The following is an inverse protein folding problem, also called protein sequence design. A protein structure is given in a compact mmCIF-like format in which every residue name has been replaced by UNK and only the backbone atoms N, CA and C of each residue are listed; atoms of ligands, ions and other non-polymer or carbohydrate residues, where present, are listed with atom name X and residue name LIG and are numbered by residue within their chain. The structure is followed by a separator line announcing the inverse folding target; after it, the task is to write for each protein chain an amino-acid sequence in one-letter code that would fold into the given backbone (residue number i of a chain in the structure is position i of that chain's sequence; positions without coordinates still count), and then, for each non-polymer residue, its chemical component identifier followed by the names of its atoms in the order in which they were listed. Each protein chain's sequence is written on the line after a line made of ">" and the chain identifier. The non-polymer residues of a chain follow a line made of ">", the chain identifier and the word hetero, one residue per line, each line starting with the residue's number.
data_IF_823846024830
#
_entry.id   IF_823846024830
#
_cell.length_a   1.000
_cell.length_b   1.000
_cell.length_c   1.000
_cell.angle_alpha   90.00
_cell.angle_beta   90.00
_cell.angle_gamma   90.00
#
_symmetry.space_group_name_H-M   'P 1'
#
loop_
_entity.id
_entity.type
_entity.pdbx_description
1 polymer ?
#
# COMPACT_ATOMS: atom_id res chain seq x y z
N UNK A 1 20.46 3.32 5.87
CA UNK A 1 20.99 2.10 6.35
C UNK A 1 20.40 1.91 5.07
N UNK A 2 21.06 0.08 5.07
CA UNK A 2 20.69 -0.78 3.45
C UNK A 2 20.34 -2.32 4.40
N UNK A 3 19.75 -2.82 3.63
CA UNK A 3 19.30 -3.81 4.74
C UNK A 3 18.27 -4.68 3.69
N UNK A 4 17.78 -6.01 4.17
CA UNK A 4 17.19 -7.05 3.53
C UNK A 4 15.98 -7.13 4.36
N UNK A 5 14.92 -6.88 3.60
CA UNK A 5 13.54 -7.87 4.25
C UNK A 5 12.79 -8.82 3.47
N UNK A 6 12.61 -9.72 3.82
CA UNK A 6 12.15 -10.83 3.22
C UNK A 6 12.97 -11.27 1.68
N UNK A 7 13.98 -11.25 1.41
CA UNK A 7 14.97 -11.43 0.63
C UNK A 7 15.06 -10.49 -0.35
N UNK A 8 13.82 -9.12 0.08
CA UNK A 8 14.00 -7.86 -0.47
C UNK A 8 14.96 -6.79 -0.18
N UNK A 9 15.76 -6.41 -0.89
CA UNK A 9 16.62 -5.11 -0.61
C UNK A 9 15.80 -3.71 0.05
N UNK A 10 16.28 -3.11 1.21
CA UNK A 10 14.82 -2.21 1.80
C UNK A 10 16.72 -1.33 1.92
N UNK A 11 16.33 -0.20 1.85
CA UNK A 11 16.99 0.92 1.78
C UNK A 11 15.62 2.14 2.77
N UNK A 12 16.49 2.84 3.53
CA UNK A 12 16.29 3.71 4.94
C UNK A 12 16.71 4.97 5.06
N UNK A 13 16.15 5.69 4.42
CA UNK A 13 17.34 6.91 4.95
C UNK A 13 16.48 8.02 5.40
N UNK A 14 17.25 9.28 6.59
CA UNK A 14 16.35 10.25 6.81
C UNK A 14 16.95 10.56 8.55
N UNK A 15 16.41 11.16 9.09
CA UNK A 15 16.24 11.89 10.25
C UNK A 15 15.37 12.31 11.27
N UNK A 16 15.49 11.36 12.38
CA UNK A 16 14.13 11.23 13.54
C UNK A 16 14.51 12.28 14.78
N UNK A 17 13.87 12.88 15.23
CA UNK A 17 14.48 13.78 16.54
C UNK A 17 12.84 12.97 17.55
N UNK A 18 12.76 11.94 17.62
CA UNK A 18 11.79 11.41 18.76
C UNK A 18 12.38 11.87 20.26
N UNK A 19 13.07 12.53 20.66
CA UNK A 19 12.66 13.11 22.12
C UNK A 19 12.60 14.65 22.33
N UNK A 20 12.29 15.28 21.22
CA UNK A 20 11.83 16.84 21.20
C UNK A 20 10.47 17.10 21.57
N UNK A 21 10.33 17.89 21.89
CA UNK A 21 8.86 18.35 22.33
C UNK A 21 7.60 17.98 21.21
N UNK A 22 8.27 18.30 19.82
CA UNK A 22 7.53 18.05 18.49
C UNK A 22 8.33 17.24 18.33
N UNK A 23 7.55 15.91 17.77
CA UNK A 23 7.89 14.85 16.71
C UNK A 23 8.65 15.38 15.41
N UNK A 24 9.80 15.40 15.13
CA UNK A 24 10.57 15.24 13.53
C UNK A 24 10.95 14.30 13.27
N UNK A 25 10.24 13.85 11.94
CA UNK A 25 10.28 12.99 11.14
C UNK A 25 10.45 13.82 9.78
N UNK A 26 11.96 13.43 9.16
CA UNK A 26 11.73 13.27 7.62
C UNK A 26 12.88 11.54 7.02
N UNK A 27 11.83 10.61 6.18
CA UNK A 27 12.41 9.39 6.30
C UNK A 27 12.24 9.29 4.82
N UNK A 28 12.75 8.42 4.36
CA UNK A 28 12.18 7.63 2.92
C UNK A 28 12.74 5.99 3.30
N UNK A 29 11.84 5.72 2.67
CA UNK A 29 11.93 4.01 2.67
C UNK A 29 11.75 3.28 1.10
N UNK A 30 12.37 2.48 0.95
CA UNK A 30 12.68 1.40 -0.22
C UNK A 30 12.28 0.10 0.07
N UNK A 31 11.60 -0.08 -0.52
CA UNK A 31 11.74 -2.02 -0.99
C UNK A 31 11.77 -2.37 -2.61
N UNK A 32 12.67 -3.49 -2.92
CA UNK A 32 12.42 -3.29 -4.35
C UNK A 32 11.88 -4.75 -4.46
N UNK A 33 10.86 -4.88 -5.15
CA UNK A 33 11.18 -6.55 -5.88
C UNK A 33 10.53 -7.75 -5.06
N UNK A 34 10.11 -7.30 -3.66
CA UNK A 34 9.78 -8.32 -2.50
C UNK A 34 8.55 -9.38 -3.30
N UNK A 35 9.36 -10.77 -2.86
CA UNK A 35 8.12 -11.86 -3.19
C UNK A 35 6.62 -11.93 -2.62
N UNK A 36 5.56 -12.04 -3.15
CA UNK A 36 4.56 -11.53 -2.45
C UNK A 36 4.03 -13.00 -2.05
N UNK A 37 4.68 -13.90 -2.13
CA UNK A 37 4.10 -15.65 -2.28
C UNK A 37 4.56 -15.92 -0.51
N UNK A 38 5.32 -15.27 -0.01
CA UNK A 38 5.95 -15.34 1.30
C UNK A 38 4.97 -14.88 2.39
N UNK A 39 4.06 -14.25 1.63
CA UNK A 39 3.04 -13.66 2.25
C UNK A 39 1.65 -14.20 2.34
N UNK A 40 1.23 -15.39 1.54
CA UNK A 40 0.33 -16.05 1.67
C UNK A 40 0.04 -16.93 3.10
N UNK A 41 0.27 -17.40 3.85
CA UNK A 41 -0.13 -17.37 5.18
C UNK A 41 -1.01 -16.44 5.73
N UNK A 42 -0.77 -15.20 5.19
CA UNK A 42 -1.25 -13.90 6.18
C UNK A 42 -2.46 -13.42 4.87
N UNK A 43 -2.23 -13.78 3.70
CA UNK A 43 -2.89 -13.41 2.73
C UNK A 43 -4.66 -13.80 2.79
N UNK A 44 -4.69 -15.37 3.36
CA UNK A 44 -6.25 -16.24 3.11
C UNK A 44 -6.60 -15.26 4.34
N UNK A 45 -6.73 -14.45 4.92
CA UNK A 45 -7.32 -13.70 6.60
C UNK A 45 -8.08 -12.26 5.74
N UNK A 46 -6.95 -11.64 5.39
CA UNK A 46 -7.28 -10.46 4.86
C UNK A 46 -8.04 -9.72 3.16
N UNK A 47 -7.19 -11.00 2.62
CA UNK A 47 -7.59 -10.63 0.79
C UNK A 47 -8.95 -12.32 1.00
N UNK A 48 -8.59 -13.26 1.19
CA UNK A 48 -9.62 -14.37 1.45
C UNK A 48 -9.30 -14.95 0.34
N UNK A 49 -7.77 -14.59 0.05
CA UNK A 49 -7.28 -16.20 -1.10
C UNK A 49 -5.63 -16.02 -0.69
N UNK A 50 -5.37 -16.67 -1.52
CA UNK A 50 -3.47 -17.47 -1.51
C UNK A 50 -3.00 -16.62 -2.10
N UNK A 51 -1.83 -16.14 -2.27
CA UNK A 51 -1.19 -15.49 -3.25
C UNK A 51 -0.09 -16.44 -4.25
N UNK A 52 -0.29 -16.50 -5.40
CA UNK A 52 0.77 -17.86 -6.03
C UNK A 52 1.48 -17.28 -6.62
N UNK A 53 1.44 -16.03 -7.11
CA UNK A 53 2.46 -14.98 -7.63
C UNK A 53 2.24 -13.56 -7.24
N UNK A 54 3.65 -12.63 -7.50
CA UNK A 54 3.79 -11.14 -6.98
C UNK A 54 4.44 -11.13 -6.74
N UNK A 55 5.14 -9.79 -7.45
CA UNK A 55 6.21 -8.79 -6.87
C UNK A 55 5.70 -7.67 -6.34
N UNK A 56 6.31 -6.97 -5.41
CA UNK A 56 5.90 -5.86 -4.71
C UNK A 56 6.87 -4.91 -4.96
N UNK A 57 7.38 -3.54 -5.46
CA UNK A 57 8.20 -2.53 -5.01
C UNK A 57 7.10 -1.50 -4.12
N UNK A 58 7.90 -1.06 -3.35
CA UNK A 58 7.55 0.14 -2.40
C UNK A 58 8.33 1.19 -2.25
N UNK A 59 8.05 2.44 -2.68
CA UNK A 59 8.33 3.77 -2.33
C UNK A 59 7.77 4.82 -1.46
N UNK A 60 8.61 5.39 -0.10
CA UNK A 60 7.74 6.23 0.72
C UNK A 60 8.42 6.68 1.37
N UNK A 61 7.84 8.37 0.98
CA UNK A 61 8.59 9.45 1.99
C UNK A 61 7.63 10.07 3.25
N UNK A 62 7.77 9.88 3.99
CA UNK A 62 7.40 10.38 5.49
C UNK A 62 8.19 11.62 6.06
N UNK A 63 7.09 12.61 6.11
CA UNK A 63 7.21 14.00 6.84
C UNK A 63 6.33 14.37 7.66
N UNK A 64 7.57 14.33 9.10
CA UNK A 64 6.34 15.64 10.30
C UNK A 64 7.38 16.42 10.45
N UNK A 65 6.24 17.85 10.85
CA UNK A 65 6.58 18.86 11.34
C UNK A 65 5.14 19.64 11.92
N UNK A 66 5.85 20.02 13.34
CA UNK A 66 5.02 20.82 13.90
C UNK A 66 3.54 20.26 13.89
N UNK A 67 3.54 18.80 14.00
CA UNK A 67 2.87 18.39 14.38
C UNK A 67 1.29 17.64 12.43
N UNK A 68 2.35 18.38 11.17
CA UNK A 68 1.70 18.06 10.19
C UNK A 68 2.65 17.08 9.90
N UNK A 69 1.36 15.36 9.33
CA UNK A 69 2.25 14.16 8.36
C UNK A 69 1.82 15.17 7.27
N UNK A 70 2.87 14.76 6.23
CA UNK A 70 2.94 14.39 5.03
C UNK A 70 3.57 12.87 4.37
N UNK A 71 2.66 12.40 3.67
CA UNK A 71 3.46 10.74 3.35
C UNK A 71 2.86 10.93 1.74
N UNK A 72 3.90 10.48 1.09
CA UNK A 72 3.91 9.72 -0.28
C UNK A 72 4.39 8.24 0.24
N UNK A 73 3.03 7.63 -0.66
CA UNK A 73 2.83 6.00 -0.83
C UNK A 73 3.28 5.48 -2.57
N UNK A 74 4.10 4.98 -2.87
CA UNK A 74 4.13 5.06 -4.68
C UNK A 74 4.03 3.36 -4.22
N UNK A 75 3.24 2.80 -4.61
CA UNK A 75 3.53 1.27 -4.50
C UNK A 75 3.23 0.17 -5.91
N UNK A 76 3.80 -0.47 -6.07
CA UNK A 76 3.93 -1.09 -7.80
C UNK A 76 3.95 -2.76 -7.29
N UNK A 77 2.77 -3.09 -7.91
CA UNK A 77 2.89 -4.59 -8.04
C UNK A 77 2.99 -4.77 -9.41
N UNK A 78 3.78 -6.25 -9.62
CA UNK A 78 4.24 -7.18 -10.91
C UNK A 78 3.63 -8.11 -10.81
N UNK A 79 2.75 -8.15 -11.89
CA UNK A 79 2.12 -9.90 -11.75
C UNK A 79 1.29 -10.59 -10.73
N UNK A 80 0.63 -9.98 -10.25
CA UNK A 80 -0.03 -10.37 -9.09
C UNK A 80 -1.13 -11.61 -9.57
N UNK A 81 -1.53 -12.85 -8.74
CA UNK A 81 -1.79 -13.61 -9.40
C UNK A 81 -2.46 -14.23 -7.76
N UNK A 82 -3.92 -14.77 -7.77
CA UNK A 82 -4.41 -15.17 -6.69
C UNK A 82 -4.65 -16.80 -6.76
N UNK A 83 -4.41 -17.54 -5.80
CA UNK A 83 -4.84 -19.06 -6.24
C UNK A 83 -6.52 -19.20 -5.56
N UNK A 84 -6.45 -20.07 -4.84
CA UNK A 84 -7.37 -20.45 -3.85
C UNK A 84 -8.23 -19.88 -2.90
N UNK A 85 -9.73 -19.83 -3.00
CA UNK A 85 -10.62 -18.87 -1.98
C UNK A 85 -10.05 -19.34 -0.84
N UNK A 86 -9.71 -18.55 0.22
CA UNK A 86 -9.34 -19.08 1.58
C UNK A 86 -11.06 -18.94 2.44
N UNK A 87 -11.67 -19.90 3.01
CA UNK A 87 -12.68 -19.42 3.62
C UNK A 87 -12.55 -18.80 5.09
N UNK A 88 -12.13 -17.96 5.72
CA UNK A 88 -12.65 -17.22 6.61
C UNK A 88 -14.21 -16.77 7.42
N UNK A 89 -14.22 -16.93 8.48
CA UNK A 89 -15.94 -15.84 9.24
C UNK A 89 -15.44 -14.47 9.28
N UNK A 90 -16.36 -13.79 8.17
CA UNK A 90 -16.65 -12.53 8.23
C UNK A 90 -16.04 -11.86 6.68
N UNK A 91 -15.54 -12.56 6.01
CA UNK A 91 -15.01 -12.23 4.77
C UNK A 91 -16.21 -12.01 3.82
N UNK A 92 -16.70 -11.06 3.47
CA UNK A 92 -17.40 -10.85 2.30
C UNK A 92 -16.58 -10.89 1.07
N UNK A 93 -17.12 -11.44 0.14
CA UNK A 93 -16.03 -11.92 -0.82
C UNK A 93 -16.26 -10.50 -1.63
N UNK A 94 -15.58 -9.39 -1.06
CA UNK A 94 -15.49 -8.32 -1.80
C UNK A 94 -14.48 -8.66 -2.84
N UNK A 95 -14.74 -8.67 -4.33
CA UNK A 95 -14.23 -9.14 -5.39
C UNK A 95 -12.79 -8.38 -5.53
N UNK A 96 -12.06 -8.66 -4.63
CA UNK A 96 -10.24 -8.05 -4.55
C UNK A 96 -9.77 -8.92 -5.83
N UNK A 97 -10.18 -9.68 -6.54
CA UNK A 97 -10.00 -10.30 -7.72
C UNK A 97 -10.19 -9.63 -8.88
N UNK A 98 -11.34 -8.87 -8.93
CA UNK A 98 -12.48 -8.04 -9.56
C UNK A 98 -11.11 -6.53 -9.86
N UNK A 99 -10.85 -5.97 -8.12
CA UNK A 99 -10.32 -4.71 -7.99
C UNK A 99 -8.76 -4.81 -9.00
N UNK A 100 -8.13 -5.89 -8.49
CA UNK A 100 -7.06 -5.90 -8.96
C UNK A 100 -7.15 -6.11 -10.45
N UNK A 101 -7.84 -6.82 -10.84
CA UNK A 101 -8.05 -6.62 -12.59
C UNK A 101 -8.48 -5.56 -13.60
N UNK A 102 -8.91 -4.72 -12.36
CA UNK A 102 -9.49 -3.41 -13.17
C UNK A 102 -8.31 -2.17 -12.87
N UNK A 103 -7.23 -2.77 -11.73
CA UNK A 103 -6.26 -1.65 -11.22
C UNK A 103 -5.11 -2.14 -12.23
N UNK A 104 -4.62 -3.69 -13.21
CA UNK A 104 -3.83 -4.06 -13.69
C UNK A 104 -3.57 -3.87 -14.99
N UNK A 105 -2.43 -2.79 -15.44
CA UNK A 105 -2.28 -2.68 -16.58
C UNK A 105 -2.02 -4.03 -17.73
N UNK A 106 -1.95 -3.71 -19.08
CA UNK A 106 -2.07 -4.58 -20.20
C UNK A 106 -0.62 -5.81 -19.83
N UNK A 107 0.43 -5.20 -19.15
CA UNK A 107 1.48 -5.52 -18.85
C UNK A 107 1.58 -5.96 -17.52
N UNK A 108 0.50 -6.51 -17.09
CA UNK A 108 0.40 -6.87 -15.51
C UNK A 108 0.85 -6.64 -14.32
N UNK A 109 1.14 -4.83 -14.45
CA UNK A 109 1.30 -4.30 -13.47
C UNK A 109 0.05 -3.05 -12.71
N UNK A 110 0.27 -3.03 -11.32
CA UNK A 110 -0.72 -2.47 -11.04
C UNK A 110 0.13 -1.25 -9.80
N UNK A 111 -0.24 0.36 -10.27
CA UNK A 111 0.50 1.19 -9.91
C UNK A 111 -0.15 2.20 -9.27
N UNK A 112 0.00 2.29 -7.63
CA UNK A 112 -1.39 2.97 -6.41
C UNK A 112 -0.34 4.01 -6.20
N UNK A 113 -0.81 5.16 -5.91
CA UNK A 113 -0.25 6.45 -4.67
C UNK A 113 -1.31 6.86 -4.20
N UNK A 114 -1.37 6.61 -3.10
CA UNK A 114 -1.84 7.22 -2.00
C UNK A 114 -0.91 7.98 -0.90
N UNK A 115 -1.09 9.73 -1.32
CA UNK A 115 -0.38 10.58 -0.41
C UNK A 115 -1.70 10.47 0.95
N UNK A 116 -0.89 10.88 2.02
CA UNK A 116 -1.65 10.61 2.85
C UNK A 116 -0.81 12.19 3.94
N UNK A 117 -2.12 13.19 3.97
CA UNK A 117 -1.76 14.63 4.35
C UNK A 117 -2.94 14.82 5.38
N UNK A 118 -1.89 15.44 6.66
CA UNK A 118 -3.20 15.75 7.91
C UNK A 118 -2.41 16.44 8.98
N UNK A 119 -2.85 16.99 9.92
CA UNK A 119 -2.70 16.87 11.29
C UNK A 119 -3.20 15.98 12.11
N UNK A 120 -1.88 15.70 12.79
CA UNK A 120 -1.59 14.46 14.01
C UNK A 120 -2.71 14.64 14.95
N UNK A 121 -3.18 15.73 15.42
CA UNK A 121 -3.81 16.80 16.54
C UNK A 121 -5.50 16.59 15.92
N UNK A 122 -5.55 16.32 14.63
CA UNK A 122 -7.19 15.59 14.38
C UNK A 122 -7.47 14.59 14.74
N UNK A 123 -8.40 14.75 15.97
CA UNK A 123 -8.88 13.12 16.04
C UNK A 123 -10.01 12.47 14.90
N UNK A 124 -10.27 13.56 14.26
CA UNK A 124 -10.59 12.35 13.27
C UNK A 124 -9.80 11.86 11.51
N UNK A 125 -8.80 12.40 11.68
CA UNK A 125 -7.08 11.54 11.19
C UNK A 125 -7.04 10.50 11.71
N UNK A 126 -7.66 9.66 10.77
CA UNK A 126 -7.62 8.13 11.19
C UNK A 126 -6.27 7.01 9.78
N UNK A 127 -5.51 6.71 9.72
CA UNK A 127 -5.03 6.18 8.33
C UNK A 127 -5.52 5.22 7.79
N UNK A 128 -6.45 4.76 8.72
CA UNK A 128 -7.78 3.59 7.62
C UNK A 128 -8.89 4.65 6.87
N UNK A 129 -9.44 5.63 7.52
CA UNK A 129 -10.16 6.38 7.01
C UNK A 129 -9.85 7.40 5.47
N UNK A 130 -8.51 7.66 5.99
CA UNK A 130 -8.07 8.53 4.85
C UNK A 130 -7.22 7.55 3.74
N UNK A 131 -7.18 5.86 4.25
CA UNK A 131 -6.67 5.00 2.84
C UNK A 131 -8.06 4.85 2.18
N UNK A 132 -9.28 4.54 2.87
CA UNK A 132 -10.58 4.11 2.08
C UNK A 132 -10.72 5.44 1.62
N UNK A 133 -10.72 6.47 1.92
CA UNK A 133 -11.06 7.64 1.10
C UNK A 133 -10.07 7.41 -0.45
N UNK A 134 -9.02 7.21 -0.53
CA UNK A 134 -8.19 7.19 -1.39
C UNK A 134 -8.70 6.12 -2.32
N UNK A 135 -8.36 4.74 -1.78
CA UNK A 135 -8.78 4.06 -2.73
C UNK A 135 -10.09 3.75 -3.29
N UNK A 136 -11.12 3.99 -2.54
CA UNK A 136 -12.33 4.59 -3.45
C UNK A 136 -12.50 5.61 -4.31
N UNK A 137 -11.37 7.00 -4.54
CA UNK A 137 -11.41 7.92 -5.94
C UNK A 137 -10.21 6.87 -6.80
N UNK A 138 -9.24 6.06 -6.05
CA UNK A 138 -9.00 5.16 -7.28
C UNK A 138 -9.66 4.26 -8.24
N UNK A 139 -10.39 4.07 -7.32
CA UNK A 139 -11.32 3.04 -8.31
C UNK A 139 -12.49 3.83 -9.07
N UNK A 140 -13.16 5.05 -8.57
CA UNK A 140 -13.65 5.95 -8.99
C UNK A 140 -13.23 6.42 -10.75
N UNK A 141 -11.94 6.87 -10.47
CA UNK A 141 -11.35 6.89 -11.68
C UNK A 141 -11.25 5.68 -12.54
N UNK A 142 -10.79 4.91 -12.12
CA UNK A 142 -10.61 3.36 -12.92
C UNK A 142 -12.01 3.08 -14.20
N UNK A 143 -12.63 3.30 -13.06
CA UNK A 143 -14.39 3.05 -14.28
C UNK A 143 -14.89 4.32 -14.55
N UNK A 144 -14.44 5.39 -14.72
CA UNK A 144 -14.06 6.95 -15.78
C UNK A 144 -13.00 6.37 -17.02
N UNK A 145 -12.25 6.37 -16.48
CA UNK A 145 -11.12 5.66 -17.69
C UNK A 145 -12.10 4.69 -18.62
N UNK A 146 -13.01 3.79 -18.09
CA UNK A 146 -13.39 2.90 -19.02
C UNK A 146 -14.43 3.25 -20.00
N UNK A 147 -15.14 4.31 -19.49
CA UNK A 147 -16.50 5.19 -20.26
C UNK A 147 -15.91 6.11 -20.78
N UNK A 148 -14.71 7.17 -21.22
CA UNK A 148 -14.29 7.80 -21.69
C UNK A 148 -13.31 7.08 -22.61
N UNK A 149 -13.50 5.86 -22.91
CA UNK A 149 -12.58 5.15 -24.54
C UNK A 149 -13.71 4.43 -25.10
#
# INVERSE_FOLDING_TARGET
>A
MRGRVHDAPLLIEGQINPLAQNLFLDMTAQVTGMDLMQFSPYSGKYVGYDIERGKLSFDAHYSVRNHDLQATNHLVLNELTFGKPVASPGITHFPVALAVSLLQDPQGRIMVNLPIAGSLDDPQFSVGGVLARTLVQVLEKAVESIFVH
#
